data_IF_614636886730
#
_entry.id   IF_614636886730
#
_cell.length_a   1.000
_cell.length_b   1.000
_cell.length_c   1.000
_cell.angle_alpha   90.00
_cell.angle_beta   90.00
_cell.angle_gamma   90.00
#
_symmetry.space_group_name_H-M   'P 1'
#
loop_
_entity.id
_entity.type
_entity.pdbx_description
1 polymer ?
#
# COMPACT_ATOMS: atom_id res chain seq x y z
N UNK A 1 8.36 27.75 -14.21
CA UNK A 1 8.90 27.53 -12.82
C UNK A 1 8.35 26.45 -12.11
N UNK A 2 8.65 25.43 -12.02
CA UNK A 2 8.44 24.02 -11.02
C UNK A 2 8.19 24.15 -9.76
N UNK A 3 7.35 25.05 -8.82
CA UNK A 3 7.44 24.77 -7.70
C UNK A 3 8.02 23.26 -6.88
N UNK A 4 9.09 24.01 -6.39
CA UNK A 4 10.07 22.61 -5.81
C UNK A 4 8.68 22.07 -4.58
N UNK A 5 8.48 21.19 -4.57
CA UNK A 5 7.67 20.26 -4.01
C UNK A 5 8.03 19.06 -2.84
N UNK A 6 8.47 20.78 -2.01
CA UNK A 6 9.18 20.20 -0.50
C UNK A 6 8.25 18.63 -0.15
N UNK A 7 9.46 17.40 -0.02
CA UNK A 7 8.83 16.18 0.71
C UNK A 7 9.77 16.14 1.86
N UNK A 8 9.46 15.71 2.41
CA UNK A 8 10.03 14.96 4.42
C UNK A 8 10.21 13.61 4.21
N UNK A 9 11.53 13.37 4.16
CA UNK A 9 11.36 11.85 4.50
C UNK A 9 11.36 11.40 5.57
N UNK A 10 10.08 10.01 6.15
CA UNK A 10 10.33 9.53 7.01
C UNK A 10 10.60 8.50 6.86
N UNK A 11 11.53 7.29 6.16
CA UNK A 11 12.03 6.34 6.31
C UNK A 11 13.26 6.61 7.64
N UNK A 12 13.41 5.23 8.29
CA UNK A 12 14.38 5.51 9.30
C UNK A 12 16.00 5.58 8.74
N UNK A 13 16.86 6.68 8.82
CA UNK A 13 18.01 6.10 7.87
C UNK A 13 18.90 5.01 8.37
N UNK A 14 19.37 4.75 7.46
CA UNK A 14 20.12 3.39 7.38
C UNK A 14 19.50 1.89 7.68
N UNK A 15 18.02 1.97 7.74
CA UNK A 15 17.66 0.94 8.10
C UNK A 15 17.00 0.27 6.70
N UNK A 16 17.70 -0.79 6.20
CA UNK A 16 17.34 -1.94 5.16
C UNK A 16 15.81 -2.29 4.98
N UNK A 17 15.59 -1.76 3.95
CA UNK A 17 14.26 -1.98 3.28
C UNK A 17 13.90 -3.71 2.59
N UNK A 18 15.36 -4.26 2.09
CA UNK A 18 15.28 -5.05 1.37
C UNK A 18 16.44 -5.61 1.10
N UNK A 19 16.45 -7.36 1.47
CA UNK A 19 17.88 -8.14 1.40
C UNK A 19 17.31 -9.01 0.05
N UNK A 20 18.94 -9.23 -0.26
CA UNK A 20 18.81 -10.57 -1.68
C UNK A 20 19.35 -11.79 -1.03
N UNK A 21 19.45 -12.36 -2.07
CA UNK A 21 19.31 -13.74 -1.96
C UNK A 21 21.20 -14.37 -1.13
N UNK A 22 22.00 -13.35 -1.45
CA UNK A 22 23.25 -12.86 -1.03
C UNK A 22 23.26 -12.50 0.46
N UNK A 23 22.38 -12.50 1.31
CA UNK A 23 22.23 -11.30 2.52
C UNK A 23 22.75 -9.99 2.36
N UNK A 24 23.13 -9.51 1.20
CA UNK A 24 23.41 -8.21 0.45
C UNK A 24 21.64 -7.21 0.99
N UNK A 25 21.87 -5.77 2.06
CA UNK A 25 21.00 -5.50 3.04
C UNK A 25 20.90 -3.87 1.86
N UNK A 26 19.96 -3.76 1.28
CA UNK A 26 19.79 -2.12 0.88
C UNK A 26 18.80 -1.61 1.55
N UNK A 27 18.98 0.15 1.29
CA UNK A 27 18.09 1.09 1.55
C UNK A 27 17.54 1.66 0.36
N UNK A 28 16.32 0.74 -0.10
CA UNK A 28 15.83 1.25 -1.77
C UNK A 28 14.18 2.02 -1.45
N UNK A 29 13.67 1.06 -0.67
CA UNK A 29 12.05 1.70 -0.26
C UNK A 29 12.24 2.95 0.67
N UNK A 30 11.99 4.42 0.09
CA UNK A 30 11.81 5.70 0.68
C UNK A 30 10.32 6.11 1.04
N UNK A 31 9.95 6.69 2.27
CA UNK A 31 8.53 6.87 2.04
C UNK A 31 8.78 8.44 2.82
N UNK A 32 8.21 9.08 1.52
CA UNK A 32 8.30 10.91 2.10
C UNK A 32 6.83 11.03 2.27
N UNK A 33 6.60 12.46 3.30
CA UNK A 33 5.59 13.07 3.10
C UNK A 33 5.30 14.63 2.56
N UNK A 34 4.45 15.20 2.28
CA UNK A 34 3.58 16.33 1.72
C UNK A 34 4.14 17.12 3.41
N UNK A 35 4.24 18.72 3.11
CA UNK A 35 4.45 19.38 4.14
C UNK A 35 3.00 19.40 4.55
N UNK A 36 2.45 19.19 3.93
CA UNK A 36 0.73 19.24 5.25
C UNK A 36 0.16 18.35 5.74
N UNK A 37 1.22 16.90 5.15
CA UNK A 37 0.19 15.52 5.57
C UNK A 37 1.68 15.06 6.71
N UNK A 38 2.93 15.80 6.68
CA UNK A 38 3.86 15.39 7.77
C UNK A 38 3.48 15.51 9.40
N UNK A 39 2.75 16.27 9.63
CA UNK A 39 2.30 16.33 11.26
C UNK A 39 1.47 15.86 11.48
N UNK A 40 0.81 14.55 10.65
CA UNK A 40 -0.26 13.27 11.09
C UNK A 40 0.71 12.08 11.13
N UNK A 41 2.08 11.59 10.69
CA UNK A 41 2.50 10.89 10.92
C UNK A 41 3.30 10.89 12.06
N UNK A 42 3.36 9.77 13.02
CA UNK A 42 3.30 9.25 14.16
C UNK A 42 4.31 8.18 14.07
N UNK A 43 4.38 7.70 12.97
CA UNK A 43 5.62 6.10 13.04
C UNK A 43 5.72 5.98 11.41
N UNK A 44 7.08 5.86 11.19
CA UNK A 44 7.90 4.68 10.33
C UNK A 44 8.40 3.87 10.40
N UNK A 45 8.20 2.57 10.46
CA UNK A 45 9.25 1.54 10.87
C UNK A 45 9.31 0.55 9.74
N UNK A 46 10.94 0.18 10.06
CA UNK A 46 10.61 -0.96 8.63
C UNK A 46 10.77 -2.22 9.81
N UNK A 47 9.80 -3.36 9.87
CA UNK A 47 9.58 -4.21 10.14
C UNK A 47 10.75 -5.07 9.47
N UNK A 48 11.49 -5.81 10.19
CA UNK A 48 12.77 -6.95 10.69
C UNK A 48 12.40 -8.37 11.09
N UNK A 49 11.70 -8.62 11.77
CA UNK A 49 10.24 -9.48 12.04
C UNK A 49 10.10 -10.63 11.24
N UNK A 50 10.33 -11.33 11.25
CA UNK A 50 9.53 -12.77 10.59
C UNK A 50 7.55 -12.60 11.03
N UNK A 51 7.58 -12.05 11.79
CA UNK A 51 5.74 -11.81 12.57
C UNK A 51 5.05 -11.88 11.28
N UNK A 52 5.47 -11.23 9.82
CA UNK A 52 4.39 -11.02 9.25
C UNK A 52 4.50 -12.23 8.13
N UNK A 53 5.14 -13.23 8.02
CA UNK A 53 5.37 -14.22 6.97
C UNK A 53 5.43 -13.70 5.40
N UNK A 54 6.25 -12.46 5.14
CA UNK A 54 6.49 -12.44 3.80
C UNK A 54 7.70 -12.89 2.98
N UNK A 55 6.47 -13.73 2.46
CA UNK A 55 8.08 -14.53 0.85
C UNK A 55 8.40 -13.74 -0.46
N UNK A 56 8.64 -12.27 0.01
CA UNK A 56 9.84 -11.34 -0.59
C UNK A 56 11.18 -10.91 0.10
N UNK A 57 12.06 -10.63 -0.65
CA UNK A 57 12.97 -9.82 -0.36
C UNK A 57 12.91 -8.99 0.03
N UNK A 58 11.69 -8.03 0.29
CA UNK A 58 11.54 -6.32 0.53
C UNK A 58 10.60 -6.78 2.01
N UNK A 59 11.30 -6.04 3.64
CA UNK A 59 10.99 -6.04 4.72
C UNK A 59 9.99 -4.37 4.62
N UNK A 60 8.57 -5.16 5.10
CA UNK A 60 7.59 -4.15 5.42
C UNK A 60 7.68 -2.72 5.84
N UNK A 61 7.56 -1.95 5.38
CA UNK A 61 7.03 -0.76 6.46
C UNK A 61 5.82 -0.30 7.14
N UNK A 62 5.93 0.09 8.35
CA UNK A 62 4.86 -0.12 9.04
C UNK A 62 4.46 1.45 9.48
N UNK A 63 3.33 2.02 8.87
CA UNK A 63 3.17 3.50 9.28
C UNK A 63 2.35 3.70 9.53
N UNK A 64 1.93 4.33 10.86
CA UNK A 64 0.93 5.31 11.86
C UNK A 64 1.06 6.74 11.51
N UNK A 65 -0.16 6.41 11.11
CA UNK A 65 -0.90 8.25 11.06
C UNK A 65 -2.05 8.20 11.76
N UNK A 66 -1.83 9.58 12.19
CA UNK A 66 -3.12 10.17 12.44
C UNK A 66 -4.60 10.62 11.90
N UNK A 67 -5.30 9.71 11.74
CA UNK A 67 -6.49 10.34 11.00
C UNK A 67 -7.80 10.36 12.14
N UNK A 68 -8.21 12.12 12.00
CA UNK A 68 -9.32 11.93 12.88
C UNK A 68 -10.70 11.79 11.89
N UNK A 69 -10.40 10.54 10.91
CA UNK A 69 -11.51 10.12 10.98
C UNK A 69 -12.68 9.79 11.17
N UNK A 70 -14.27 10.16 11.16
CA UNK A 70 -15.45 10.46 11.98
C UNK A 70 -15.51 8.52 11.85
N UNK A 71 -16.24 8.11 12.58
CA UNK A 71 -16.34 6.92 12.42
C UNK A 71 -17.09 6.88 11.82
N UNK A 72 -17.22 5.55 10.51
CA UNK A 72 -18.53 5.88 9.48
C UNK A 72 -19.74 5.02 10.45
N UNK A 73 -20.62 5.48 10.41
CA UNK A 73 -21.78 4.81 11.07
C UNK A 73 -22.17 3.64 10.53
N UNK A 74 -21.85 2.32 11.42
CA UNK A 74 -21.97 1.07 10.96
C UNK A 74 -22.57 0.98 9.63
N UNK A 75 -22.19 0.29 9.03
CA UNK A 75 -22.88 -0.05 7.31
C UNK A 75 -24.00 -1.00 8.34
N UNK A 76 -24.88 -0.68 7.61
CA UNK A 76 -26.58 -1.42 8.18
C UNK A 76 -26.14 -2.77 7.42
N UNK A 77 -25.98 -4.09 8.60
CA UNK A 77 -25.77 -5.42 8.48
C UNK A 77 -27.22 -5.86 7.58
N UNK A 78 -28.14 -5.30 7.73
CA UNK A 78 -29.35 -6.04 6.98
C UNK A 78 -29.47 -6.30 5.60
N UNK A 79 -28.60 -5.84 5.33
CA UNK A 79 -28.49 -6.48 3.60
C UNK A 79 -27.72 -7.70 3.12
N UNK A 80 -26.86 -8.08 3.73
CA UNK A 80 -25.64 -9.10 3.67
C UNK A 80 -26.36 -10.10 3.24
N UNK A 81 -27.57 -10.26 4.19
CA UNK A 81 -28.54 -11.79 3.57
C UNK A 81 -28.54 -11.33 2.36
N UNK A 82 -28.96 -10.56 1.65
CA UNK A 82 -29.48 -10.02 0.00
C UNK A 82 -28.24 -10.01 -0.77
N UNK A 83 -27.09 -9.62 -0.59
CA UNK A 83 -25.82 -9.88 -1.17
C UNK A 83 -25.53 -10.94 -1.89
N UNK A 84 -25.28 -10.60 -2.84
CA UNK A 84 -25.31 -11.83 -3.56
C UNK A 84 -23.74 -12.03 -3.85
N UNK A 85 -23.47 -13.03 -2.84
CA UNK A 85 -21.87 -13.38 -2.38
C UNK A 85 -21.76 -14.44 -3.55
N UNK A 86 -22.51 -14.75 -4.55
CA UNK A 86 -21.49 -15.77 -5.73
C UNK A 86 -21.41 -14.72 -6.74
N UNK A 87 -22.32 -13.36 -6.84
CA UNK A 87 -21.99 -12.41 -7.80
C UNK A 87 -20.76 -12.01 -7.68
N UNK A 88 -20.62 -11.65 -6.50
CA UNK A 88 -19.51 -10.71 -6.07
C UNK A 88 -18.30 -11.77 -5.96
N UNK A 89 -18.51 -12.93 -5.64
CA UNK A 89 -17.36 -13.85 -5.51
C UNK A 89 -16.95 -14.17 -7.21
N UNK A 90 -17.54 -13.88 -8.10
CA UNK A 90 -17.49 -14.33 -9.84
C UNK A 90 -16.54 -13.03 -10.36
N UNK A 91 -17.34 -12.30 -9.80
CA UNK A 91 -16.49 -11.07 -10.55
C UNK A 91 -15.59 -10.34 -9.94
N UNK A 92 -15.30 -10.71 -8.39
CA UNK A 92 -13.51 -10.88 -8.21
C UNK A 92 -13.32 -11.98 -8.84
N UNK A 93 -13.12 -12.98 -9.00
CA UNK A 93 -12.48 -13.87 -9.37
C UNK A 93 -11.86 -13.55 -10.73
N UNK A 94 -13.17 -12.83 -11.31
CA UNK A 94 -12.99 -12.41 -13.09
C UNK A 94 -11.59 -11.26 -12.95
N UNK A 95 -12.22 -10.20 -11.99
CA UNK A 95 -11.19 -9.12 -12.02
C UNK A 95 -9.33 -9.60 -11.36
N UNK A 96 -8.99 -10.77 -10.49
CA UNK A 96 -8.62 -11.20 -9.88
C UNK A 96 -7.83 -12.40 -10.48
N UNK A 97 -8.29 -12.18 -11.88
CA UNK A 97 -7.40 -13.18 -12.87
C UNK A 97 -5.68 -13.24 -12.73
N UNK A 98 -5.30 -14.14 -11.99
CA UNK A 98 -4.00 -14.15 -12.26
C UNK A 98 -2.99 -13.79 -13.54
N UNK A 99 -2.24 -12.60 -13.06
CA UNK A 99 -2.54 -11.76 -14.79
C UNK A 99 -1.10 -12.92 -15.48
N UNK A 100 -1.48 -13.83 -16.83
CA UNK A 100 -0.98 -14.78 -16.85
C UNK A 100 -0.03 -14.26 -18.40
N UNK A 101 -0.06 -12.76 -18.60
CA UNK A 101 1.62 -12.36 -19.25
C UNK A 101 2.40 -11.64 -18.51
N UNK A 102 4.01 -11.71 -19.73
CA UNK A 102 4.39 -11.28 -18.81
C UNK A 102 4.53 -9.78 -17.95
N UNK A 103 5.23 -9.77 -16.75
CA UNK A 103 4.77 -8.67 -15.55
C UNK A 103 4.88 -7.52 -16.33
N UNK A 104 3.73 -6.98 -16.17
CA UNK A 104 3.24 -5.68 -16.75
C UNK A 104 4.71 -4.53 -16.38
N UNK A 105 4.67 -3.47 -17.39
CA UNK A 105 5.86 -2.72 -17.06
C UNK A 105 5.03 -1.93 -16.67
N UNK A 106 5.82 -1.40 -15.20
CA UNK A 106 5.40 -0.29 -13.92
C UNK A 106 3.62 1.02 -14.50
N UNK A 107 4.58 1.38 -15.57
CA UNK A 107 3.13 2.44 -15.89
C UNK A 107 1.84 1.62 -16.72
N UNK A 108 1.73 0.36 -16.72
CA UNK A 108 0.50 -0.49 -16.72
C UNK A 108 0.06 -0.86 -15.46
N UNK A 109 0.59 -0.92 -14.49
CA UNK A 109 0.44 -1.26 -13.25
C UNK A 109 -0.18 -0.07 -12.35
N UNK A 110 0.25 1.34 -12.62
CA UNK A 110 -0.26 2.68 -12.44
C UNK A 110 -1.58 2.77 -12.88
N UNK A 111 -1.75 2.43 -14.19
CA UNK A 111 -2.84 2.85 -14.72
C UNK A 111 -4.05 1.90 -14.68
N UNK A 112 -3.40 0.20 -14.17
CA UNK A 112 -4.68 -0.06 -13.62
C UNK A 112 -5.23 -0.02 -12.34
N UNK A 113 -4.06 0.37 -11.41
CA UNK A 113 -4.58 0.92 -10.05
C UNK A 113 -5.07 2.16 -10.12
N UNK A 114 -4.95 3.24 -10.73
CA UNK A 114 -5.86 4.46 -11.02
C UNK A 114 -6.94 4.20 -11.73
N UNK A 115 -7.25 3.24 -12.13
CA UNK A 115 -8.65 2.51 -12.50
C UNK A 115 -9.84 2.56 -11.45
N UNK A 116 -8.86 1.93 -10.19
CA UNK A 116 -9.40 1.54 -8.92
C UNK A 116 -9.70 2.72 -7.89
N UNK A 117 -9.03 3.28 -8.36
CA UNK A 117 -9.50 4.94 -7.09
C UNK A 117 -10.34 6.01 -7.53
N UNK A 118 -10.72 5.45 -9.38
CA UNK A 118 -11.68 6.40 -9.83
C UNK A 118 -13.35 5.79 -9.42
N UNK A 119 -13.46 5.78 -8.13
CA UNK A 119 -14.99 5.82 -8.18
C UNK A 119 -15.69 7.12 -7.87
N UNK A 120 -16.71 7.18 -8.64
CA UNK A 120 -17.60 7.78 -9.02
C UNK A 120 -18.41 8.84 -7.49
#
# INVERSE_FOLDING_TARGET
MLSEVRATLQSQPAISTFQNSQLHKLVIDLVFTSPSAHHLYLKCDTDKSDNYNHKSNHFPIIHQILLDIPDPPPTPHHLWDKVDWAAITNDLQHDLQCWTGPHPNHTAIDDSASCLTQII
#
